data_IF_614130766985
#
_entry.id   IF_614130766985
#
_cell.length_a   1.000
_cell.length_b   1.000
_cell.length_c   1.000
_cell.angle_alpha   90.00
_cell.angle_beta   90.00
_cell.angle_gamma   90.00
#
_symmetry.space_group_name_H-M   'P 1'
#
loop_
_entity.id
_entity.type
_entity.pdbx_description
1 polymer ?
#
# COMPACT_ATOMS: atom_id res chain seq x y z
N UNK A 1 45.85 -2.30 40.05
CA UNK A 1 45.77 -3.63 39.07
C UNK A 1 45.19 -5.29 39.37
N UNK A 2 45.24 -5.90 40.72
CA UNK A 2 44.13 -7.12 40.49
C UNK A 2 42.55 -7.07 40.66
N UNK A 3 41.93 -5.71 40.96
CA UNK A 3 40.24 -5.29 40.93
C UNK A 3 40.07 -5.11 39.87
N UNK A 4 40.99 -4.32 38.68
CA UNK A 4 40.32 -4.18 37.68
C UNK A 4 40.40 -5.27 36.82
N UNK A 5 41.17 -6.34 36.54
CA UNK A 5 40.71 -8.31 36.17
C UNK A 5 39.72 -8.27 36.51
N UNK A 6 39.33 -8.61 37.70
CA UNK A 6 37.82 -9.25 38.15
C UNK A 6 36.54 -8.74 37.31
N UNK A 7 36.30 -7.11 37.43
CA UNK A 7 35.55 -6.77 36.71
C UNK A 7 35.16 -7.24 35.30
N UNK A 8 36.56 -6.81 34.56
CA UNK A 8 36.70 -7.33 32.93
C UNK A 8 36.25 -8.99 32.66
N UNK A 9 36.51 -10.06 33.35
CA UNK A 9 36.14 -11.58 33.37
C UNK A 9 34.38 -11.49 33.78
N UNK A 10 33.49 -10.29 34.97
CA UNK A 10 32.51 -10.88 35.43
C UNK A 10 31.65 -10.28 34.06
N UNK A 11 32.34 -9.11 33.12
CA UNK A 11 31.18 -8.66 32.01
C UNK A 11 31.07 -9.77 30.84
N UNK A 12 32.02 -10.23 30.49
CA UNK A 12 32.12 -10.93 29.16
C UNK A 12 31.40 -11.96 29.77
N UNK A 13 31.57 -12.63 31.41
CA UNK A 13 30.87 -14.12 31.67
C UNK A 13 29.56 -13.65 31.20
N UNK A 14 28.71 -12.61 31.78
CA UNK A 14 27.70 -11.95 31.89
C UNK A 14 27.08 -11.68 30.63
N UNK A 15 27.84 -11.36 29.00
CA UNK A 15 27.66 -11.24 27.49
C UNK A 15 27.24 -12.73 27.07
N UNK A 16 28.20 -13.51 27.67
CA UNK A 16 28.16 -14.90 27.25
C UNK A 16 26.86 -15.39 27.53
N UNK A 17 26.67 -15.20 28.79
CA UNK A 17 25.35 -15.97 29.16
C UNK A 17 24.20 -15.53 28.90
N UNK A 18 23.83 -13.87 28.57
CA UNK A 18 23.08 -13.30 28.21
C UNK A 18 23.02 -13.68 26.27
N UNK A 19 24.06 -14.00 25.33
CA UNK A 19 23.76 -14.66 24.32
C UNK A 19 23.70 -16.39 24.10
N UNK A 20 23.86 -16.79 25.06
CA UNK A 20 23.66 -17.96 25.27
C UNK A 20 22.01 -18.90 25.29
N UNK A 21 21.42 -17.44 26.34
CA UNK A 21 20.40 -17.76 26.77
C UNK A 21 19.65 -17.22 24.99
N UNK A 22 19.61 -15.98 24.31
CA UNK A 22 18.75 -16.05 23.57
C UNK A 22 19.22 -16.63 21.98
N UNK A 23 20.21 -17.86 22.12
CA UNK A 23 20.46 -18.79 21.31
C UNK A 23 19.24 -19.85 21.48
N UNK A 24 19.28 -20.26 23.02
CA UNK A 24 18.37 -21.08 23.28
C UNK A 24 16.47 -20.44 23.15
N UNK A 25 16.12 -19.17 22.95
CA UNK A 25 14.85 -19.07 22.55
C UNK A 25 14.63 -19.16 21.28
N UNK A 26 15.63 -18.65 20.44
CA UNK A 26 15.60 -18.61 19.09
C UNK A 26 15.75 -20.31 18.41
N UNK A 27 15.58 -21.12 19.28
CA UNK A 27 14.88 -22.54 18.88
C UNK A 27 13.80 -22.82 18.11
N UNK A 28 13.61 -22.33 16.86
CA UNK A 28 12.57 -23.20 16.24
C UNK A 28 11.70 -24.14 16.62
N UNK A 29 10.26 -23.84 17.46
CA UNK A 29 9.57 -24.57 18.11
C UNK A 29 8.71 -25.28 16.51
N UNK A 30 9.47 -26.34 16.28
CA UNK A 30 8.62 -27.13 15.35
C UNK A 30 7.96 -28.00 15.51
N UNK A 31 6.58 -27.07 16.13
CA UNK A 31 5.05 -27.74 16.20
C UNK A 31 4.79 -28.05 15.06
N UNK A 32 5.28 -29.50 14.32
CA UNK A 32 4.34 -29.48 13.15
C UNK A 32 2.51 -29.29 13.52
N UNK A 33 2.22 -28.34 12.99
CA UNK A 33 1.17 -28.29 12.65
C UNK A 33 0.42 -29.55 11.46
N UNK A 34 -0.64 -30.94 12.32
CA UNK A 34 -1.05 -31.57 11.95
C UNK A 34 -2.31 -30.73 11.25
N UNK A 35 -2.28 -30.69 9.90
CA UNK A 35 -3.73 -30.28 9.06
C UNK A 35 -5.00 -31.47 9.28
N UNK A 36 -5.79 -30.63 9.02
CA UNK A 36 -6.90 -31.41 9.56
C UNK A 36 -7.36 -32.84 8.64
N UNK A 37 -6.31 -33.13 7.80
CA UNK A 37 -6.68 -33.98 6.37
C UNK A 37 -5.46 -35.11 6.20
N UNK A 38 -4.33 -34.81 7.06
CA UNK A 38 -3.29 -36.33 6.91
C UNK A 38 -2.49 -36.04 6.02
N UNK A 39 -2.52 -34.88 5.03
CA UNK A 39 -1.49 -34.82 4.57
C UNK A 39 -0.58 -33.46 4.80
N UNK A 40 0.68 -34.25 5.50
CA UNK A 40 1.98 -33.28 5.29
C UNK A 40 2.97 -33.10 3.83
N UNK A 41 2.61 -31.90 4.45
CA UNK A 41 3.37 -30.81 3.30
C UNK A 41 4.72 -30.62 3.99
N UNK A 42 5.67 -31.08 3.31
CA UNK A 42 7.31 -31.35 3.48
C UNK A 42 7.65 -30.18 2.58
N UNK A 43 7.26 -29.02 3.00
CA UNK A 43 8.23 -27.96 2.27
C UNK A 43 10.14 -28.49 1.78
N UNK A 44 10.45 -28.78 1.50
CA UNK A 44 11.51 -28.78 1.12
C UNK A 44 11.98 -27.46 0.04
N UNK A 45 12.95 -26.59 0.33
CA UNK A 45 13.94 -26.23 -1.10
C UNK A 45 14.37 -26.79 -1.83
N UNK A 46 13.95 -26.70 -2.73
CA UNK A 46 14.39 -27.52 -3.94
C UNK A 46 14.89 -26.62 -4.78
N UNK A 47 16.05 -26.49 -5.63
CA UNK A 47 17.06 -26.06 -6.54
C UNK A 47 16.36 -26.31 -7.54
N UNK A 48 16.39 -25.86 -8.97
CA UNK A 48 15.91 -25.96 -10.12
C UNK A 48 15.69 -27.53 -10.79
N UNK A 49 14.69 -27.81 -11.25
CA UNK A 49 14.40 -29.06 -12.63
C UNK A 49 12.89 -29.24 -12.80
N UNK A 50 12.88 -28.30 -13.86
CA UNK A 50 11.26 -28.91 -14.34
C UNK A 50 10.52 -30.66 -14.52
N UNK A 51 9.58 -31.07 -13.83
CA UNK A 51 8.41 -32.10 -14.43
C UNK A 51 7.08 -31.52 -14.58
N UNK A 52 6.59 -32.20 -15.81
CA UNK A 52 5.23 -31.69 -15.30
C UNK A 52 4.19 -32.76 -14.79
N UNK A 53 3.26 -31.68 -13.89
CA UNK A 53 2.18 -32.55 -13.68
C UNK A 53 0.74 -32.65 -14.11
N UNK A 54 0.47 -33.39 -14.76
CA UNK A 54 -0.93 -34.51 -15.14
C UNK A 54 -1.37 -34.63 -14.18
N UNK A 55 -2.65 -34.53 -13.74
CA UNK A 55 -3.78 -35.06 -13.06
C UNK A 55 -4.64 -33.66 -12.50
N UNK A 56 -6.54 -33.85 -13.25
CA UNK A 56 -7.06 -34.30 -12.88
C UNK A 56 -8.77 -34.10 -11.97
N UNK A 57 -8.93 -33.27 -12.49
CA UNK A 57 -10.52 -32.51 -12.16
C UNK A 57 -10.93 -33.26 -10.96
N UNK A 58 -11.78 -33.16 -9.59
CA UNK A 58 -12.91 -33.55 -9.50
C UNK A 58 -13.60 -31.92 -8.79
N UNK A 59 -14.38 -31.37 -9.35
CA UNK A 59 -15.29 -30.31 -9.53
C UNK A 59 -16.27 -30.90 -7.49
N UNK A 60 -16.21 -30.47 -6.21
CA UNK A 60 -17.14 -30.36 -5.63
C UNK A 60 -17.97 -28.95 -5.54
N UNK A 61 -19.23 -29.29 -5.83
CA UNK A 61 -20.45 -28.46 -5.90
C UNK A 61 -20.05 -27.81 -4.17
N UNK A 62 -20.97 -26.37 -4.00
CA UNK A 62 -21.51 -26.19 -2.94
C UNK A 62 -22.65 -26.24 -2.07
N UNK A 63 -22.54 -26.40 -1.20
CA UNK A 63 -24.00 -26.98 -0.36
C UNK A 63 -24.60 -24.88 -0.34
N UNK A 64 -26.24 -25.06 -0.38
CA UNK A 64 -26.51 -24.01 -0.90
C UNK A 64 -27.30 -22.82 0.65
N UNK A 65 -27.26 -21.45 0.15
CA UNK A 65 -27.71 -20.48 0.92
C UNK A 65 -28.63 -20.33 1.99
N UNK A 66 -28.65 -20.49 3.04
CA UNK A 66 -29.38 -20.06 4.05
C UNK A 66 -30.58 -18.58 3.76
N UNK A 67 -31.48 -18.71 3.17
CA UNK A 67 -32.48 -18.10 3.61
C UNK A 67 -32.26 -16.42 4.46
N UNK A 68 -32.33 -14.82 3.74
CA UNK A 68 -31.98 -13.72 4.03
C UNK A 68 -33.47 -13.60 4.85
N UNK A 69 -33.68 -12.80 6.34
CA UNK A 69 -34.75 -12.24 6.64
C UNK A 69 -34.91 -11.31 6.48
N UNK A 70 -36.12 -10.91 5.64
CA UNK A 70 -36.92 -9.16 5.90
C UNK A 70 -36.87 -8.99 6.84
N UNK A 71 -36.70 -7.84 7.44
CA UNK A 71 -37.38 -6.89 8.70
C UNK A 71 -37.64 -5.44 7.52
N UNK A 72 -38.78 -4.98 7.38
CA UNK A 72 -39.33 -3.85 7.12
C UNK A 72 -40.24 -3.11 8.34
N UNK A 73 -39.93 -1.85 8.20
CA UNK A 73 -41.04 -0.87 8.59
C UNK A 73 -40.81 -0.79 9.86
N UNK A 74 -40.60 0.85 10.23
CA UNK A 74 -41.16 2.01 10.58
C UNK A 74 -40.25 2.81 11.40
N UNK A 75 -40.46 4.62 11.12
CA UNK A 75 -41.11 5.44 10.90
C UNK A 75 -40.56 6.57 10.88
N UNK A 76 -41.76 7.34 9.86
CA UNK A 76 -41.77 8.41 9.78
C UNK A 76 -42.41 9.67 11.08
N UNK A 77 -41.36 10.60 11.27
CA UNK A 77 -42.25 11.74 11.85
C UNK A 77 -41.47 13.16 11.94
N UNK A 78 -41.64 13.84 10.50
CA UNK A 78 -41.53 15.36 10.59
C UNK A 78 -43.17 16.13 10.99
N UNK A 79 -43.70 17.23 11.09
CA UNK A 79 -42.34 18.77 11.18
C UNK A 79 -42.89 19.54 12.62
N UNK A 80 -41.96 20.40 12.62
CA UNK A 80 -42.43 21.56 13.29
C UNK A 80 -40.95 22.42 13.28
N UNK A 81 -40.78 23.32 12.77
CA UNK A 81 -41.53 24.74 12.62
C UNK A 81 -40.50 25.72 13.26
N UNK A 82 -39.93 27.12 12.56
CA UNK A 82 -39.55 27.54 12.68
C UNK A 82 -39.16 28.79 13.40
N UNK A 83 -38.66 29.71 13.82
CA UNK A 83 -38.70 31.43 13.85
C UNK A 83 -37.58 31.72 13.88
N UNK A 84 -37.58 32.94 12.83
CA UNK A 84 -37.13 34.05 12.58
C UNK A 84 -35.20 34.40 12.86
N UNK A 85 -35.23 34.58 11.64
CA UNK A 85 -34.08 36.06 11.70
C UNK A 85 -33.93 37.07 12.74
N UNK A 86 -32.71 37.43 12.82
CA UNK A 86 -32.45 38.75 13.89
C UNK A 86 -31.39 38.79 12.25
N UNK A 87 -30.93 40.55 11.97
CA UNK A 87 -30.27 41.05 11.17
C UNK A 87 -28.80 41.46 11.36
N UNK A 88 -27.89 41.93 10.58
CA UNK A 88 -26.98 42.43 10.30
C UNK A 88 -25.67 42.45 11.54
N UNK A 89 -24.97 41.87 10.79
CA UNK A 89 -23.07 42.47 11.20
C UNK A 89 -22.72 42.60 10.12
N UNK A 90 -22.59 43.77 9.32
CA UNK A 90 -21.66 44.66 8.48
C UNK A 90 -20.33 43.79 8.49
N UNK A 91 -19.95 42.91 7.98
CA UNK A 91 -18.72 42.26 7.99
C UNK A 91 -17.80 43.38 6.59
N UNK A 92 -16.91 43.86 6.98
CA UNK A 92 -16.30 45.31 6.31
C UNK A 92 -15.04 43.60 5.21
N UNK A 93 -14.99 44.23 4.25
CA UNK A 93 -14.39 42.74 3.72
C UNK A 93 -12.69 42.98 4.02
N UNK A 94 -11.89 41.94 4.33
CA UNK A 94 -10.58 41.83 4.69
C UNK A 94 -10.06 41.92 3.15
N UNK A 95 -9.72 42.96 2.67
CA UNK A 95 -8.51 43.04 1.54
C UNK A 95 -7.60 42.10 2.15
N UNK A 96 -7.47 41.05 2.19
CA UNK A 96 -6.47 40.27 1.65
C UNK A 96 -6.71 38.83 2.08
N UNK A 97 -7.61 38.36 0.70
CA UNK A 97 -7.24 37.12 -0.03
C UNK A 97 -6.81 37.34 -1.23
N UNK A 98 -5.13 37.48 -0.47
CA UNK A 98 -3.71 36.72 -1.18
C UNK A 98 -4.06 35.16 -1.48
N UNK A 99 -4.21 34.99 -2.41
CA UNK A 99 -4.63 33.45 -2.81
C UNK A 99 -3.79 32.84 -2.05
N UNK A 100 -4.49 31.71 -1.65
CA UNK A 100 -4.47 30.52 -0.81
C UNK A 100 -4.36 29.69 -2.32
N UNK A 101 -3.24 30.21 -3.17
CA UNK A 101 -2.84 29.03 -4.55
C UNK A 101 -2.53 27.67 -3.63
N UNK A 102 -3.88 27.17 -3.88
CA UNK A 102 -3.55 25.32 -2.65
C UNK A 102 -2.22 24.78 -3.41
N UNK A 103 -1.03 25.06 -2.64
CA UNK A 103 0.19 24.29 -3.14
C UNK A 103 0.46 23.06 -3.67
N UNK A 104 0.87 22.96 -5.02
CA UNK A 104 0.28 21.74 -5.25
C UNK A 104 1.34 20.79 -4.62
N UNK A 105 0.47 19.44 -4.18
CA UNK A 105 1.26 18.29 -3.48
C UNK A 105 2.56 17.78 -3.87
N UNK A 106 2.58 18.47 -5.08
CA UNK A 106 4.08 17.99 -5.67
C UNK A 106 4.53 19.09 -6.16
N UNK A 107 6.33 18.66 -5.96
CA UNK A 107 6.80 20.16 -6.57
C UNK A 107 6.91 20.05 -7.98
N UNK A 108 7.92 21.24 -8.91
CA UNK A 108 8.02 21.12 -10.33
C UNK A 108 8.97 20.11 -10.34
N UNK A 109 10.20 19.30 -9.65
CA UNK A 109 10.73 18.27 -9.99
C UNK A 109 9.59 16.88 -9.37
N UNK A 110 8.89 17.14 -8.71
CA UNK A 110 8.02 15.43 -8.90
C UNK A 110 6.94 15.44 -10.19
N UNK A 111 6.52 16.49 -10.23
CA UNK A 111 5.64 16.99 -11.79
C UNK A 111 6.29 16.27 -12.89
N UNK A 112 7.47 16.47 -13.23
CA UNK A 112 8.77 16.56 -14.55
C UNK A 112 9.11 14.65 -14.34
N UNK A 113 9.37 14.12 -13.04
CA UNK A 113 9.70 12.77 -12.64
C UNK A 113 8.12 12.26 -12.94
N UNK A 114 7.23 12.52 -12.22
CA UNK A 114 5.79 11.50 -12.88
C UNK A 114 5.32 11.85 -14.01
N UNK A 115 5.90 12.57 -14.96
CA UNK A 115 5.50 13.32 -16.35
C UNK A 115 6.18 12.02 -16.89
N UNK A 116 7.39 11.98 -16.61
CA UNK A 116 8.70 10.59 -17.41
C UNK A 116 8.35 10.03 -16.89
N UNK A 117 7.41 9.42 -15.88
CA UNK A 117 7.21 7.99 -15.37
C UNK A 117 6.59 7.27 -16.67
N UNK A 118 6.89 5.61 -16.51
CA UNK A 118 6.53 5.05 -17.87
C UNK A 118 6.99 3.22 -17.33
N UNK A 119 5.41 2.69 -17.18
CA UNK A 119 5.05 1.34 -17.06
C UNK A 119 5.88 0.67 -17.88
N UNK A 120 6.49 -0.57 -17.85
CA UNK A 120 6.97 -2.10 -18.82
C UNK A 120 5.65 -1.76 -19.41
N UNK A 121 5.92 -2.07 -20.80
CA UNK A 121 5.02 -2.64 -21.28
C UNK A 121 5.07 -4.49 -21.39
N UNK A 122 3.79 -4.71 -21.36
CA UNK A 122 3.60 -6.56 -21.01
C UNK A 122 3.83 -7.18 -22.71
N UNK A 123 4.64 -7.46 -22.38
CA UNK A 123 5.40 -8.88 -23.94
C UNK A 123 4.47 -9.94 -24.05
N UNK A 124 3.30 -10.07 -23.43
CA UNK A 124 2.69 -11.17 -23.33
C UNK A 124 1.79 -11.24 -24.70
N UNK A 125 1.16 -12.33 -24.68
CA UNK A 125 0.94 -12.95 -25.86
C UNK A 125 -0.94 -12.53 -25.74
N UNK A 126 -1.55 -12.59 -26.69
CA UNK A 126 -2.84 -12.34 -26.14
C UNK A 126 -3.22 -13.58 -25.61
N UNK A 127 -3.50 -13.44 -24.49
CA UNK A 127 -5.16 -14.01 -23.81
C UNK A 127 -4.23 -14.41 -22.46
N UNK A 128 -2.75 -13.95 -21.92
CA UNK A 128 -2.38 -14.01 -20.98
C UNK A 128 -3.08 -13.14 -19.61
N UNK A 129 -3.28 -13.80 -18.54
CA UNK A 129 -4.45 -13.30 -17.55
C UNK A 129 -2.85 -11.75 -16.63
N UNK A 130 -4.12 -10.60 -16.61
CA UNK A 130 -3.72 -9.49 -15.87
C UNK A 130 -2.60 -9.89 -14.85
N UNK A 131 -1.55 -9.37 -15.05
CA UNK A 131 -0.29 -9.45 -13.91
C UNK A 131 0.18 -8.14 -13.54
N UNK A 132 -0.87 -7.54 -13.35
CA UNK A 132 -0.70 -5.91 -12.86
C UNK A 132 0.32 -5.94 -11.92
N UNK A 133 0.41 -7.06 -10.91
CA UNK A 133 1.27 -6.78 -9.89
C UNK A 133 2.65 -7.25 -10.20
N UNK A 134 3.11 -8.13 -11.32
CA UNK A 134 4.49 -8.32 -11.69
C UNK A 134 4.93 -6.95 -12.32
N UNK A 135 4.07 -6.20 -13.36
CA UNK A 135 4.57 -5.52 -14.21
C UNK A 135 4.64 -3.86 -13.09
N UNK A 136 3.77 -3.68 -12.11
CA UNK A 136 4.00 -2.50 -11.16
C UNK A 136 5.49 -3.10 -10.37
N UNK A 137 5.83 -4.31 -9.72
CA UNK A 137 6.82 -4.71 -9.18
C UNK A 137 8.39 -4.33 -10.09
N UNK A 138 8.02 -4.53 -11.46
CA UNK A 138 9.28 -4.33 -12.38
C UNK A 138 9.25 -3.08 -12.61
N UNK A 139 8.23 -2.04 -12.66
CA UNK A 139 8.12 -0.81 -13.12
C UNK A 139 8.80 0.15 -12.09
N UNK A 140 8.51 -0.06 -10.89
CA UNK A 140 9.12 0.63 -9.64
C UNK A 140 9.78 0.22 -9.52
N UNK A 141 10.54 -0.71 -9.42
CA UNK A 141 12.07 -1.06 -9.01
C UNK A 141 12.94 -0.82 -10.22
N UNK A 142 12.14 -0.39 -11.11
CA UNK A 142 13.40 0.75 -11.96
C UNK A 142 13.20 1.75 -12.48
N UNK A 143 12.33 2.27 -11.84
CA UNK A 143 11.68 3.46 -12.08
C UNK A 143 12.99 4.58 -11.12
N UNK A 144 13.30 5.90 -11.71
CA UNK A 144 14.35 6.59 -11.15
C UNK A 144 12.86 7.77 -10.42
N UNK A 145 12.36 8.13 -10.98
CA UNK A 145 10.88 8.57 -10.28
C UNK A 145 10.29 8.37 -8.90
N UNK A 146 10.03 6.89 -8.80
CA UNK A 146 9.91 6.01 -7.40
C UNK A 146 11.12 6.09 -6.57
N UNK A 147 12.67 5.85 -6.99
CA UNK A 147 13.69 6.19 -6.42
C UNK A 147 13.67 7.65 -5.78
N UNK A 148 13.23 8.84 -6.76
CA UNK A 148 13.01 9.71 -6.24
C UNK A 148 12.42 10.32 -5.06
N UNK A 149 10.72 9.56 -5.33
CA UNK A 149 10.12 9.81 -4.21
C UNK A 149 10.39 9.28 -2.19
N UNK A 150 10.93 7.63 -2.92
CA UNK A 150 11.91 7.36 -1.99
C UNK A 150 12.64 8.71 -1.45
N UNK A 151 13.87 8.69 -1.91
CA UNK A 151 14.71 9.71 -1.31
C UNK A 151 14.45 11.07 -0.82
N UNK A 152 12.59 11.47 -1.53
CA UNK A 152 12.03 12.70 -0.49
C UNK A 152 11.10 12.37 0.93
N UNK A 153 11.57 11.15 1.77
CA UNK A 153 11.16 10.41 2.05
C UNK A 153 12.26 10.38 3.80
N UNK A 154 11.98 11.09 5.00
CA UNK A 154 12.97 10.78 5.64
C UNK A 154 12.84 9.28 6.32
N UNK A 155 13.87 8.60 6.94
CA UNK A 155 14.14 7.43 7.62
C UNK A 155 12.96 7.13 8.72
N UNK A 156 12.96 8.16 9.81
CA UNK A 156 11.69 8.42 10.52
C UNK A 156 10.40 8.30 10.73
N UNK A 157 10.31 8.74 8.63
CA UNK A 157 8.43 8.34 8.00
C UNK A 157 8.88 7.09 7.85
N UNK A 158 9.28 6.19 7.90
CA UNK A 158 9.92 4.89 7.30
C UNK A 158 9.61 3.32 8.52
N UNK A 159 8.90 3.02 8.48
CA UNK A 159 9.02 1.33 9.59
C UNK A 159 10.65 1.53 9.89
N UNK A 160 10.61 0.49 10.67
CA UNK A 160 12.27 -0.27 11.17
C UNK A 160 12.99 -0.94 9.82
N UNK A 161 11.96 -1.75 9.12
CA UNK A 161 12.19 -2.47 8.13
C UNK A 161 12.33 -2.40 6.20
N UNK A 162 12.28 -0.77 6.35
CA UNK A 162 12.16 0.33 5.67
C UNK A 162 11.26 -0.16 4.75
N UNK A 163 9.67 -0.53 5.37
CA UNK A 163 8.82 -0.18 4.66
C UNK A 163 7.71 1.01 4.68
N UNK A 164 6.78 1.20 3.71
CA UNK A 164 6.35 2.41 3.65
C UNK A 164 4.98 2.31 2.56
N UNK A 165 4.15 2.09 3.84
CA UNK A 165 2.43 2.05 3.60
C UNK A 165 1.97 3.03 2.71
N UNK A 166 1.27 2.62 1.45
CA UNK A 166 0.98 4.04 0.55
C UNK A 166 -0.53 4.06 0.95
N UNK A 167 -1.01 2.81 0.93
CA UNK A 167 -2.85 2.69 0.47
C UNK A 167 -3.38 1.68 1.55
N UNK A 168 -4.08 1.41 2.49
CA UNK A 168 -4.49 0.57 3.21
C UNK A 168 -6.27 0.45 3.02
N UNK A 169 -6.83 0.72 2.39
CA UNK A 169 -8.48 0.49 2.40
C UNK A 169 -8.55 2.31 2.12
N UNK A 170 -7.53 2.94 2.36
CA UNK A 170 -7.94 4.80 1.63
C UNK A 170 -6.55 5.15 1.74
N UNK A 171 -6.33 6.31 1.25
CA UNK A 171 -5.24 7.15 1.09
C UNK A 171 -4.58 7.87 2.57
N UNK A 172 -3.50 7.39 3.57
CA UNK A 172 -3.48 8.23 4.46
C UNK A 172 -3.40 9.27 4.15
N UNK A 173 -3.41 10.67 5.09
CA UNK A 173 -3.19 12.19 5.87
C UNK A 173 -1.36 12.55 4.51
N UNK A 174 -0.82 11.38 5.22
CA UNK A 174 0.27 11.41 4.85
C UNK A 174 1.11 11.28 3.49
N UNK A 175 0.27 11.10 2.70
CA UNK A 175 0.33 10.44 1.23
C UNK A 175 0.10 11.55 0.45
N UNK A 176 -0.39 12.77 0.64
CA UNK A 176 -0.66 14.35 0.26
C UNK A 176 0.77 15.26 0.30
N UNK A 177 1.66 15.06 0.63
CA UNK A 177 2.13 15.66 0.82
C UNK A 177 4.30 15.11 0.82
N UNK A 178 5.51 15.73 0.24
CA UNK A 178 6.64 15.16 -0.09
C UNK A 178 6.78 14.10 -0.82
N UNK A 179 7.75 13.03 -0.51
CA UNK A 179 8.19 11.71 -1.41
C UNK A 179 7.02 11.03 -1.34
N UNK A 180 6.00 10.76 -0.77
CA UNK A 180 4.69 10.20 -0.33
C UNK A 180 3.96 10.26 -1.60
N UNK A 181 3.59 11.65 -1.54
CA UNK A 181 2.83 12.14 -2.47
C UNK A 181 3.27 11.67 -4.17
N UNK A 182 4.35 11.61 -4.22
CA UNK A 182 5.12 11.46 -5.66
C UNK A 182 4.85 10.34 -5.67
N UNK A 183 5.06 9.53 -4.71
CA UNK A 183 4.66 7.90 -4.78
C UNK A 183 3.18 7.67 -4.83
N UNK A 184 2.08 8.20 -4.14
CA UNK A 184 0.57 8.07 -4.38
C UNK A 184 0.53 8.16 -6.16
N UNK A 185 0.76 9.33 -6.37
CA UNK A 185 0.46 10.02 -7.83
C UNK A 185 1.18 8.77 -8.72
N UNK A 186 2.30 8.27 -8.95
CA UNK A 186 3.09 7.44 -9.64
C UNK A 186 2.32 5.80 -9.39
N UNK A 187 1.93 5.81 -8.50
CA UNK A 187 1.28 4.21 -8.07
C UNK A 187 -0.44 4.64 -9.12
N UNK A 188 -1.23 5.86 -9.13
CA UNK A 188 -2.24 6.03 -9.35
C UNK A 188 -2.00 6.40 -11.05
N UNK A 189 -0.88 6.48 -11.66
CA UNK A 189 -1.23 6.43 -12.79
C UNK A 189 -0.52 5.15 -13.44
N UNK A 190 -0.07 4.52 -12.60
CA UNK A 190 0.59 3.16 -13.11
C UNK A 190 -0.93 2.52 -13.30
N UNK A 191 -1.87 2.96 -12.03
CA UNK A 191 -2.82 1.77 -12.12
C UNK A 191 -3.98 2.54 -13.03
N UNK A 192 -3.91 3.48 -13.59
CA UNK A 192 -5.34 4.49 -14.51
C UNK A 192 -5.00 4.08 -15.57
N UNK A 193 -3.59 3.27 -15.89
CA UNK A 193 -3.31 3.04 -17.20
C UNK A 193 -3.96 1.63 -17.55
N UNK A 194 -4.63 0.95 -16.58
CA UNK A 194 -4.41 -0.62 -16.83
C UNK A 194 -6.05 -0.73 -17.41
N UNK A 195 -6.32 -2.12 -18.37
CA UNK A 195 -7.32 -2.14 -18.73
C UNK A 195 -8.35 -3.20 -17.95
N UNK A 196 -9.70 -2.65 -17.94
CA UNK A 196 -10.27 -3.01 -16.81
C UNK A 196 -10.56 -4.40 -16.56
N UNK A 197 -9.78 -4.94 -16.98
CA UNK A 197 -10.10 -6.60 -16.19
C UNK A 197 -8.74 -6.73 -15.50
N UNK A 198 -7.99 -5.92 -15.56
CA UNK A 198 -6.91 -5.95 -14.67
C UNK A 198 -7.14 -5.27 -12.95
N UNK A 199 -8.05 -4.09 -13.47
CA UNK A 199 -8.94 -2.88 -12.30
C UNK A 199 -9.63 -4.26 -11.53
N UNK A 200 -10.40 -4.98 -12.23
CA UNK A 200 -11.12 -6.09 -11.48
C UNK A 200 -10.62 -7.10 -10.68
N UNK A 201 -9.24 -7.37 -10.89
CA UNK A 201 -8.54 -8.09 -10.41
C UNK A 201 -8.90 -8.09 -8.75
N UNK A 202 -9.00 -9.26 -7.89
CA UNK A 202 -8.78 -9.18 -6.60
C UNK A 202 -7.89 -9.22 -5.70
N UNK A 203 -7.54 -8.57 -5.07
CA UNK A 203 -6.68 -9.20 -4.25
C UNK A 203 -6.82 -9.22 -2.60
N UNK A 204 -6.01 -9.87 -2.05
CA UNK A 204 -5.97 -10.28 -1.09
C UNK A 204 -4.64 -10.05 0.06
N UNK A 205 -4.71 -9.16 1.06
CA UNK A 205 -4.08 -8.94 2.26
C UNK A 205 -2.94 -7.36 1.47
N UNK A 206 -1.94 -6.96 2.22
CA UNK A 206 -1.07 -6.09 1.40
C UNK A 206 -0.20 -6.73 0.37
N UNK A 207 0.14 -6.07 -1.09
CA UNK A 207 0.90 -6.12 -1.99
C UNK A 207 2.36 -4.95 -1.30
N UNK A 208 2.80 -6.38 -1.65
CA UNK A 208 4.59 -5.53 -1.37
C UNK A 208 5.77 -5.38 -2.24
N UNK A 209 5.82 -4.28 -3.12
CA UNK A 209 7.10 -3.87 -3.34
C UNK A 209 8.18 -4.08 -3.30
N UNK A 210 9.35 -4.49 -3.70
CA UNK A 210 10.86 -4.38 -2.96
C UNK A 210 11.60 -3.69 -4.22
N UNK A 211 12.41 -2.34 -3.77
CA UNK A 211 12.48 -1.00 -4.61
C UNK A 211 13.63 -1.35 -4.19
N UNK A 212 14.91 -1.11 -5.19
CA UNK A 212 16.01 -0.37 -4.68
C UNK A 212 16.63 0.84 -4.45
N UNK A 213 17.02 0.73 -2.99
CA UNK A 213 17.15 2.42 -2.30
C UNK A 213 18.97 2.53 -1.58
N UNK A 214 19.13 3.37 -2.26
CA UNK A 214 20.90 4.01 -1.76
C UNK A 214 21.08 2.54 -1.28
N UNK A 215 21.87 1.59 -1.58
CA UNK A 215 21.93 0.10 -1.23
C UNK A 215 21.14 -0.66 -0.34
N UNK A 216 20.44 0.26 0.06
CA UNK A 216 19.06 -1.00 0.85
C UNK A 216 17.97 -1.33 -0.26
N UNK A 217 17.00 -1.83 0.37
CA UNK A 217 15.65 -1.88 0.09
C UNK A 217 15.03 -1.49 0.81
N UNK A 218 13.62 -0.71 0.00
CA UNK A 218 12.85 -0.10 0.55
C UNK A 218 11.62 -1.22 -0.13
N UNK A 219 10.07 -1.32 1.08
CA UNK A 219 9.37 -2.07 1.03
C UNK A 219 7.90 -1.11 0.64
N UNK A 220 7.13 -1.02 -0.47
CA UNK A 220 6.07 -0.07 -0.98
C UNK A 220 4.83 -0.80 -0.63
N UNK A 221 3.73 -0.97 0.46
CA UNK A 221 3.24 -1.99 0.81
C UNK A 221 1.45 -0.79 0.28
N UNK A 222 0.85 -1.57 -0.34
CA UNK A 222 -0.14 -1.53 -0.85
C UNK A 222 -1.26 -2.36 -0.39
N UNK A 223 -2.36 -2.34 0.46
CA UNK A 223 -4.08 -2.95 0.51
C UNK A 223 -3.96 -3.55 1.94
N UNK A 224 -5.37 -3.81 2.08
CA UNK A 224 -5.02 -5.01 3.45
C UNK A 224 -6.90 -5.19 3.24
N UNK A 225 -6.76 -6.44 3.66
CA UNK A 225 -8.39 -7.37 3.66
C UNK A 225 -8.55 -7.54 1.93
N UNK A 226 -9.16 -7.59 1.90
CA UNK A 226 -10.07 -7.64 0.40
C UNK A 226 -9.79 -6.72 -0.40
N UNK A 227 -9.57 -5.98 -1.87
CA UNK A 227 -9.53 -5.01 -2.57
C UNK A 227 -9.29 -5.55 -3.89
N UNK A 228 -9.65 -4.45 -5.11
CA UNK A 228 -9.14 -4.45 -6.19
C UNK A 228 -8.31 -3.22 -6.82
N UNK A 229 -7.61 -3.41 -7.56
CA UNK A 229 -6.57 -2.25 -8.24
C UNK A 229 -7.34 -1.05 -8.67
N UNK A 230 -9.06 -1.06 -9.01
CA UNK A 230 -9.89 -0.14 -9.63
C UNK A 230 -9.87 0.79 -8.07
N UNK A 231 -9.71 0.66 -6.41
CA UNK A 231 -10.05 0.67 -5.52
C UNK A 231 -9.19 2.19 -5.57
N UNK A 232 -7.70 2.04 -5.69
CA UNK A 232 -7.23 2.84 -5.55
C UNK A 232 -7.26 4.00 -6.27
N UNK A 233 -8.09 4.14 -7.36
CA UNK A 233 -8.47 5.39 -8.10
C UNK A 233 -10.25 5.69 -8.30
N UNK A 234 -10.62 5.06 -7.52
CA UNK A 234 -12.16 5.74 -6.73
C UNK A 234 -11.72 7.12 -6.31
N UNK A 235 -12.84 7.87 -6.51
CA UNK A 235 -12.76 9.22 -6.12
C UNK A 235 -12.85 9.06 -4.32
N UNK A 236 -11.95 9.29 -3.63
CA UNK A 236 -12.10 9.24 -2.07
C UNK A 236 -13.34 9.13 -1.72
N UNK A 237 -14.31 9.01 -0.62
CA UNK A 237 -15.47 9.50 -0.15
C UNK A 237 -15.13 10.54 0.42
N UNK A 238 -14.40 10.93 1.01
CA UNK A 238 -13.86 11.81 2.18
C UNK A 238 -13.49 13.03 1.62
N UNK A 239 -13.28 13.31 0.31
CA UNK A 239 -12.70 14.40 -0.22
C UNK A 239 -12.12 14.76 -1.39
N UNK A 240 -12.02 16.27 -2.08
CA UNK A 240 -11.77 16.36 -3.24
C UNK A 240 -10.71 16.27 -4.34
N UNK A 241 -9.77 15.89 -3.49
CA UNK A 241 -8.47 15.45 -3.71
C UNK A 241 -8.23 14.60 -4.87
N UNK A 242 -9.12 13.59 -4.28
CA UNK A 242 -8.76 12.24 -5.28
C UNK A 242 -8.94 12.48 -6.45
N UNK A 243 -9.37 13.70 -7.23
CA UNK A 243 -9.48 14.16 -8.74
C UNK A 243 -8.22 14.72 -9.11
N UNK A 244 -7.49 15.55 -7.99
CA UNK A 244 -5.97 15.96 -8.48
C UNK A 244 -5.02 15.22 -8.75
N UNK A 245 -4.99 14.07 -8.35
CA UNK A 245 -4.08 13.26 -8.20
C UNK A 245 -4.19 12.34 -10.07
N UNK A 246 -5.55 12.01 -10.16
CA UNK A 246 -6.03 11.21 -10.97
C UNK A 246 -6.13 12.28 -12.92
N UNK A 247 -5.78 14.03 -12.28
CA UNK A 247 -5.63 14.43 -13.27
C UNK A 247 -4.38 14.62 -13.80
N UNK A 248 -3.54 14.84 -12.79
CA UNK A 248 -2.17 15.25 -12.82
C UNK A 248 -1.19 13.53 -13.57
N UNK A 249 -1.98 12.37 -12.95
CA UNK A 249 -1.67 11.16 -13.98
C UNK A 249 -2.08 10.75 -15.09
N UNK A 250 -3.11 11.59 -15.86
CA UNK A 250 -3.36 11.35 -17.11
C UNK A 250 -3.17 12.15 -17.91
N UNK A 251 -1.96 13.26 -17.13
CA UNK A 251 -1.02 14.34 -18.48
C UNK A 251 -2.02 14.99 -18.99
N UNK A 252 -3.14 15.43 -18.24
CA UNK A 252 -4.32 16.34 -19.27
C UNK A 252 -4.06 17.80 -18.29
N UNK A 253 -3.69 19.00 -18.98
CA UNK A 253 -2.85 20.06 -19.01
C UNK A 253 -4.36 20.66 -17.92
N UNK A 254 -3.75 21.12 -16.44
CA UNK A 254 -5.07 21.83 -15.96
C UNK A 254 -4.72 22.91 -16.07
N UNK A 255 -6.12 23.77 -17.34
CA UNK A 255 -6.41 25.05 -17.47
C UNK A 255 -6.78 26.02 -16.38
N UNK A 256 -5.58 26.94 -15.67
CA UNK A 256 -5.93 27.87 -14.63
C UNK A 256 -7.24 28.17 -15.09
#
# INVERSE_FOLDING_TARGET
MARQATVACAVTAAHLLFFALICIDIRPNSTAHAGAYGTTVTLSLVDGVSQPQTSKTAAASPPPAKKTKTVADAKAAEPAEAPQATADSEVTPPDDVAAAAEASPLSTADITALAAFQMPTSSGEPGQACNLTALLATGFATSPAVSQGLAGLPNDQRSVANAVMLWDGGWPDDTHTGGKALLRALLIKAVSSAPQPCLDQAQRGPVLFFVPDNGTTAVLAIGSGEWRWGDLIAPDAAGIDGNYFLTLASGSPTTP
#
